data_IF_569887450675
#
_entry.id   IF_569887450675
#
_cell.length_a   1.000
_cell.length_b   1.000
_cell.length_c   1.000
_cell.angle_alpha   90.00
_cell.angle_beta   90.00
_cell.angle_gamma   90.00
#
_symmetry.space_group_name_H-M   'P 1'
#
loop_
_entity.id
_entity.type
_entity.pdbx_description
1 polymer ?
#
# COMPACT_ATOMS: atom_id res chain seq x y z
N UNK A 1 18.12 -6.07 -6.02
CA UNK A 1 16.62 -6.18 -5.05
C UNK A 1 16.32 -4.67 -5.99
N UNK A 2 15.18 -4.50 -6.26
CA UNK A 2 14.46 -3.12 -6.44
C UNK A 2 14.15 -2.19 -5.82
N UNK A 3 13.92 -0.64 -5.54
CA UNK A 3 14.16 0.23 -4.53
C UNK A 3 13.45 1.24 -5.29
N UNK A 4 13.20 2.19 -4.54
CA UNK A 4 12.29 3.24 -4.62
C UNK A 4 11.86 2.98 -5.65
N UNK A 5 10.08 2.32 -5.11
CA UNK A 5 9.07 1.48 -5.86
C UNK A 5 7.96 2.35 -5.52
N UNK A 6 6.65 1.68 -5.75
CA UNK A 6 5.77 1.76 -5.67
C UNK A 6 5.15 0.40 -5.54
N UNK A 7 4.44 -0.26 -4.57
CA UNK A 7 3.98 -1.41 -4.36
C UNK A 7 2.49 -1.80 -4.43
N UNK A 8 2.28 -2.87 -4.61
CA UNK A 8 0.42 -3.35 -3.90
C UNK A 8 1.04 -4.59 -3.87
N UNK A 9 0.57 -4.82 -1.67
CA UNK A 9 -0.02 -6.58 -1.59
C UNK A 9 -0.75 -6.78 -1.67
N UNK A 10 -1.41 -7.85 -1.79
CA UNK A 10 -3.12 -8.22 -2.50
C UNK A 10 -2.99 -9.51 -1.60
N UNK A 11 -4.19 -9.46 -0.45
CA UNK A 11 -4.45 -10.66 -0.08
C UNK A 11 -5.22 -11.64 -1.13
N UNK A 12 -4.81 -13.25 -1.13
CA UNK A 12 -4.90 -13.96 -2.18
C UNK A 12 -6.26 -14.70 -1.76
N UNK A 13 -6.67 -14.68 -0.45
CA UNK A 13 -8.00 -14.99 -0.02
C UNK A 13 -9.14 -14.00 -0.13
N UNK A 14 -9.26 -12.89 -0.09
CA UNK A 14 -10.59 -12.10 -0.34
C UNK A 14 -9.80 -10.68 -1.11
N UNK A 15 -8.99 -10.70 -1.80
CA UNK A 15 -8.61 -9.72 -3.04
C UNK A 15 -8.26 -8.62 -2.44
N UNK A 16 -8.77 -7.89 -1.15
CA UNK A 16 -7.85 -6.64 -0.74
C UNK A 16 -6.84 -6.81 -0.55
N UNK A 17 -6.40 -5.28 -0.94
CA UNK A 17 -5.01 -4.40 -1.60
C UNK A 17 -4.56 -3.55 -0.64
N UNK A 18 -3.59 -3.49 -0.07
CA UNK A 18 -2.68 -2.70 0.65
C UNK A 18 -1.69 -1.68 -0.73
N UNK A 19 -1.53 -0.18 -0.48
CA UNK A 19 -0.43 0.19 -2.00
C UNK A 19 0.42 0.61 -0.38
N UNK A 20 1.34 1.08 -1.03
CA UNK A 20 2.93 1.76 -0.21
C UNK A 20 3.92 1.73 -1.25
N UNK A 21 4.74 2.78 -0.89
CA UNK A 21 6.20 3.34 -1.08
C UNK A 21 7.21 2.78 -0.31
N UNK A 22 8.20 2.88 -0.96
CA UNK A 22 9.50 2.93 -0.64
C UNK A 22 10.60 3.26 -1.05
N UNK A 23 11.73 4.03 -0.46
CA UNK A 23 13.24 4.09 -1.12
C UNK A 23 14.22 2.78 -0.93
N UNK A 24 13.56 2.27 0.32
CA UNK A 24 14.47 1.09 0.69
C UNK A 24 14.55 -0.22 -0.83
N UNK A 25 15.19 -1.24 -0.22
CA UNK A 25 14.84 -2.63 -1.23
C UNK A 25 13.29 -3.35 -0.95
N UNK A 26 12.37 -3.17 -1.59
CA UNK A 26 10.92 -3.54 -1.49
C UNK A 26 11.49 -4.72 -0.72
N UNK A 27 11.99 -5.98 -0.99
CA UNK A 27 12.20 -6.91 0.39
C UNK A 27 12.30 -7.15 1.89
N UNK A 28 12.78 -5.93 1.85
CA UNK A 28 13.07 -5.08 3.61
C UNK A 28 11.90 -4.77 4.05
N UNK A 29 11.41 -4.03 3.03
CA UNK A 29 9.56 -3.53 3.42
C UNK A 29 8.48 -5.03 3.51
N UNK A 30 8.56 -5.82 2.51
CA UNK A 30 7.64 -7.07 2.50
C UNK A 30 8.16 -7.41 3.72
N UNK A 31 9.00 -7.75 4.49
CA UNK A 31 9.74 -8.72 5.55
C UNK A 31 8.74 -7.79 6.89
N UNK A 32 8.91 -6.59 6.85
CA UNK A 32 8.14 -5.98 8.05
C UNK A 32 6.81 -5.83 7.96
N UNK A 33 6.08 -5.76 6.62
CA UNK A 33 5.03 -6.30 6.93
C UNK A 33 4.41 -7.93 6.92
N UNK A 34 4.99 -8.61 6.92
CA UNK A 34 4.84 -10.07 6.97
C UNK A 34 5.52 -10.26 8.05
N UNK A 35 6.07 -9.68 9.10
CA UNK A 35 6.26 -9.41 10.42
C UNK A 35 5.25 -8.83 11.20
N UNK A 36 4.83 -7.80 10.91
CA UNK A 36 3.51 -7.42 11.51
C UNK A 36 2.37 -8.47 11.06
N UNK A 37 2.22 -8.78 10.20
CA UNK A 37 0.81 -10.11 9.65
C UNK A 37 1.03 -11.41 10.89
N UNK A 38 2.45 -11.61 11.01
CA UNK A 38 2.38 -12.78 11.72
C UNK A 38 2.09 -12.30 13.01
N UNK A 39 2.65 -11.55 13.90
CA UNK A 39 1.98 -10.78 14.82
C UNK A 39 0.99 -10.35 15.44
N UNK A 40 -0.09 -10.62 14.03
CA UNK A 40 -1.65 -9.89 14.86
C UNK A 40 -1.85 -8.48 15.05
N UNK A 41 -0.48 -7.83 14.30
CA UNK A 41 -0.32 -6.02 14.82
C UNK A 41 -0.90 -5.55 14.18
N UNK A 42 -2.68 -5.06 15.33
CA UNK A 42 -3.17 -3.94 14.64
C UNK A 42 -3.11 -2.50 14.37
N UNK A 43 -1.64 -2.53 14.65
CA UNK A 43 -1.05 -1.00 14.25
C UNK A 43 -0.40 -1.27 12.61
N UNK A 44 -0.36 -2.63 12.22
CA UNK A 44 -0.03 -2.32 10.83
C UNK A 44 -1.24 -2.55 10.38
N UNK A 45 -1.33 -2.61 8.62
CA UNK A 45 -2.11 -2.82 7.69
C UNK A 45 -2.29 -4.16 7.84
N UNK A 46 -1.19 -5.37 7.34
CA UNK A 46 -1.72 -6.37 7.36
C UNK A 46 -1.89 -7.39 8.47
N UNK A 47 -1.82 -6.89 9.54
CA UNK A 47 -2.29 -7.51 10.97
C UNK A 47 -3.61 -7.12 11.52
N UNK A 48 -3.59 -5.83 10.91
CA UNK A 48 -5.25 -5.53 11.47
C UNK A 48 -6.27 -6.61 10.33
N UNK A 49 -5.97 -6.23 9.02
CA UNK A 49 -6.01 -6.83 8.17
C UNK A 49 -6.78 -8.56 8.27
N UNK A 50 -5.62 -8.98 8.80
CA UNK A 50 -5.75 -10.52 9.18
C UNK A 50 -6.37 -10.77 10.32
N UNK A 51 -6.92 -9.91 11.48
CA UNK A 51 -7.83 -9.84 12.50
C UNK A 51 -8.89 -9.53 12.31
N UNK A 52 -9.33 -8.46 11.20
CA UNK A 52 -11.05 -8.04 10.92
C UNK A 52 -11.66 -8.70 10.00
N UNK A 53 -10.89 -8.94 8.54
CA UNK A 53 -11.46 -10.20 7.26
C UNK A 53 -11.18 -11.18 7.75
N UNK A 54 -10.37 -11.72 8.72
CA UNK A 54 -10.06 -13.34 8.44
C UNK A 54 -9.96 -13.68 9.77
N UNK A 55 -10.43 -13.59 11.05
CA UNK A 55 -10.56 -13.55 12.25
C UNK A 55 -9.43 -14.57 12.94
N UNK A 56 -8.20 -13.60 12.72
CA UNK A 56 -6.81 -14.23 13.01
C UNK A 56 -6.19 -15.17 12.46
N UNK A 57 -6.77 -15.65 11.25
CA UNK A 57 -6.27 -16.88 10.89
C UNK A 57 -5.69 -16.61 9.19
N UNK A 58 -4.27 -16.97 9.35
CA UNK A 58 -3.58 -16.61 8.69
C UNK A 58 -3.57 -16.50 6.72
N UNK A 59 -3.10 -16.02 5.83
CA UNK A 59 -3.77 -15.71 4.72
C UNK A 59 -2.59 -15.60 4.36
N UNK A 60 -2.71 -16.15 2.78
CA UNK A 60 -1.30 -15.21 1.44
C UNK A 60 -1.21 -14.27 1.67
N UNK A 61 -0.09 -13.58 0.54
CA UNK A 61 -0.08 -12.56 -0.10
C UNK A 61 0.67 -12.54 -1.05
N UNK A 62 0.26 -11.86 -2.02
CA UNK A 62 0.96 -11.51 -3.89
C UNK A 62 1.58 -9.76 -3.36
N UNK A 63 2.78 -9.99 -3.98
CA UNK A 63 3.72 -8.72 -4.44
C UNK A 63 3.52 -8.39 -5.32
N UNK A 64 3.16 -7.24 -5.96
CA UNK A 64 3.58 -6.49 -7.35
C UNK A 64 4.20 -4.95 -7.12
N UNK A 65 5.26 -4.69 -8.15
CA UNK A 65 5.65 -3.28 -8.45
C UNK A 65 4.61 -2.70 -9.29
N UNK A 66 3.97 -1.81 -9.16
CA UNK A 66 3.20 -1.02 -9.76
C UNK A 66 4.16 -0.11 -10.60
N UNK A 67 5.14 0.78 -10.28
CA UNK A 67 6.05 1.67 -10.37
C UNK A 67 7.23 1.91 -9.76
N UNK A 68 8.76 2.29 -10.75
CA UNK A 68 9.90 2.61 -9.63
C UNK A 68 9.84 4.60 -10.24
N UNK A 69 10.09 4.97 -9.05
CA UNK A 69 10.92 6.40 -8.77
C UNK A 69 11.20 6.80 -7.64
N UNK A 70 12.39 7.25 -8.32
CA UNK A 70 13.53 7.83 -7.03
C UNK A 70 13.06 9.03 -6.33
N UNK A 71 12.52 9.88 -6.87
CA UNK A 71 12.46 11.07 -6.50
C UNK A 71 11.47 10.84 -5.14
N UNK A 72 11.41 11.90 -3.98
CA UNK A 72 10.87 11.19 -2.67
C UNK A 72 8.95 11.72 -3.38
N UNK A 73 9.42 13.12 -3.74
CA UNK A 73 7.48 13.73 -3.88
C UNK A 73 7.49 13.05 -5.04
N UNK A 74 7.54 12.93 -5.61
CA UNK A 74 6.61 11.99 -7.32
C UNK A 74 6.48 10.78 -6.81
N UNK A 75 7.21 9.93 -6.22
CA UNK A 75 7.08 8.62 -5.21
C UNK A 75 5.77 8.69 -4.45
N UNK A 76 5.92 9.31 -3.74
CA UNK A 76 4.61 9.91 -2.50
C UNK A 76 3.44 10.34 -3.08
N UNK A 77 3.67 11.37 -4.28
CA UNK A 77 2.30 11.35 -4.68
C UNK A 77 1.51 10.47 -5.90
N UNK A 78 2.65 9.29 -6.43
CA UNK A 78 2.15 8.06 -6.97
C UNK A 78 1.49 7.54 -6.11
N UNK A 79 1.95 7.14 -4.78
CA UNK A 79 1.59 6.22 -3.93
C UNK A 79 -0.04 7.09 -3.50
N UNK A 80 -0.20 8.02 -2.86
CA UNK A 80 -1.48 8.81 -2.99
C UNK A 80 -2.40 8.49 -4.04
N UNK A 81 -2.02 8.83 -5.12
CA UNK A 81 -2.81 8.62 -6.38
C UNK A 81 -3.37 7.53 -6.48
N UNK A 82 -2.43 6.33 -6.48
CA UNK A 82 -3.11 5.01 -6.51
C UNK A 82 -3.78 4.74 -5.32
N UNK A 83 -3.63 5.31 -4.41
CA UNK A 83 -4.83 4.75 -3.04
C UNK A 83 -6.13 5.60 -3.52
N UNK A 84 -6.08 6.85 -3.60
CA UNK A 84 -7.02 7.51 -4.53
C UNK A 84 -7.94 6.86 -5.47
N UNK A 85 -7.10 6.55 -6.24
CA UNK A 85 -7.62 5.78 -7.65
C UNK A 85 -8.82 4.17 -7.15
N UNK A 86 -7.88 3.76 -6.48
CA UNK A 86 -7.87 2.06 -6.51
C UNK A 86 -8.76 1.65 -5.12
N UNK A 87 -8.93 2.69 -4.05
CA UNK A 87 -9.40 3.04 -2.89
C UNK A 87 -9.40 1.77 -2.10
N UNK A 88 -7.92 1.08 -2.31
CA UNK A 88 -7.73 -0.08 -1.31
C UNK A 88 -7.68 -0.35 0.30
N UNK A 89 -8.62 -1.27 0.03
CA UNK A 89 -9.11 -1.65 1.80
C UNK A 89 -8.68 -2.22 3.00
N UNK A 90 -7.03 -2.14 2.61
CA UNK A 90 -5.94 -2.41 4.12
C UNK A 90 -5.05 -0.99 4.52
N UNK A 91 -5.14 0.09 3.11
CA UNK A 91 -4.48 1.07 3.27
C UNK A 91 -5.60 1.86 5.05
N UNK A 92 -4.99 2.62 5.17
CA UNK A 92 -5.78 3.47 6.55
C UNK A 92 -6.07 4.57 5.53
N UNK A 93 -7.20 5.84 5.71
CA UNK A 93 -7.46 6.76 5.53
C UNK A 93 -6.39 8.10 6.11
N UNK A 94 -6.34 7.78 7.06
CA UNK A 94 -4.71 8.20 7.88
C UNK A 94 -3.85 8.46 7.25
N UNK A 95 -3.17 7.33 6.53
CA UNK A 95 -2.32 6.82 5.79
C UNK A 95 -2.15 7.58 4.40
N UNK A 96 -2.61 8.09 4.21
CA UNK A 96 -3.06 8.99 2.23
C UNK A 96 -2.39 10.27 3.15
N UNK A 97 -1.41 10.20 1.93
CA UNK A 97 -0.36 11.60 2.29
C UNK A 97 -1.36 11.86 1.52
N UNK A 98 -1.67 13.54 2.45
CA UNK A 98 -2.74 14.56 1.60
C UNK A 98 -2.62 14.54 0.35
N UNK A 99 -3.29 13.87 -0.66
CA UNK A 99 -3.10 14.91 -1.95
C UNK A 99 -3.69 16.53 -2.16
N UNK A 100 -2.32 17.31 -2.30
CA UNK A 100 -2.48 18.48 -1.58
C UNK A 100 -3.37 19.23 -3.04
N UNK A 101 -4.59 20.09 -2.56
CA UNK A 101 -5.12 20.20 -3.36
C UNK A 101 -5.07 21.04 -4.63
N UNK A 102 -3.84 21.03 -5.14
CA UNK A 102 -2.80 21.25 -6.90
C UNK A 102 -3.09 19.82 -7.45
N UNK A 103 -2.83 18.95 -6.92
CA UNK A 103 -3.62 17.75 -7.94
C UNK A 103 -4.71 17.23 -8.12
N UNK A 104 -5.49 17.94 -7.43
CA UNK A 104 -7.07 16.99 -7.56
C UNK A 104 -7.56 18.02 -9.34
N UNK A 105 -7.11 18.65 -9.85
CA UNK A 105 -7.13 19.28 -10.94
C UNK A 105 -6.89 17.84 -12.24
N UNK A 106 -6.20 17.40 -11.92
CA UNK A 106 -5.19 16.01 -13.03
C UNK A 106 -5.81 15.10 -12.54
N UNK A 107 -6.66 14.65 -11.19
CA UNK A 107 -7.52 13.29 -10.80
C UNK A 107 -8.48 13.57 -11.87
N UNK A 108 -9.31 15.06 -11.78
CA UNK A 108 -10.65 14.66 -12.62
C UNK A 108 -9.96 14.73 -14.29
N UNK A 109 -8.88 15.61 -14.59
CA UNK A 109 -8.11 15.45 -16.20
C UNK A 109 -8.32 13.98 -16.49
N UNK A 110 -8.01 12.49 -15.18
CA UNK A 110 -8.08 11.65 -15.68
C UNK A 110 -9.08 10.64 -15.84
N UNK A 111 -10.56 11.09 -15.41
CA UNK A 111 -11.35 10.40 -15.35
C UNK A 111 -11.55 9.63 -14.16
N UNK A 112 -10.97 10.23 -12.79
CA UNK A 112 -10.85 9.26 -11.72
C UNK A 112 -12.01 9.94 -10.98
#
# INVERSE_FOLDING_TARGET
MRSCVIYVIKCRECGDEYVGETARPLCVRVKEHLEGKSSSRLSTPLGRHRAQAHNGVDFEVQVTILAGESEISARKTLEAFWIHSENPKMNRREECPTITSELLPYLAACNI
#
